data_IF_779553500870
#
_entry.id   IF_779553500870
#
_cell.length_a   1.000
_cell.length_b   1.000
_cell.length_c   1.000
_cell.angle_alpha   90.00
_cell.angle_beta   90.00
_cell.angle_gamma   90.00
#
_symmetry.space_group_name_H-M   'P 1'
#
loop_
_entity.id
_entity.type
_entity.pdbx_description
1 polymer ?
#
# COMPACT_ATOMS: atom_id res chain seq x y z
N UNK A 1 -14.19 -23.62 -10.07
CA UNK A 1 -15.66 -23.41 -10.22
C UNK A 1 -16.15 -22.21 -9.16
N UNK A 2 -16.57 -21.49 -9.51
CA UNK A 2 -17.34 -20.20 -8.96
C UNK A 2 -18.07 -20.46 -8.08
N UNK A 3 -18.57 -20.43 -6.43
CA UNK A 3 -19.32 -20.50 -5.67
C UNK A 3 -20.45 -19.58 -5.23
N UNK A 4 -21.38 -19.51 -4.58
CA UNK A 4 -22.44 -18.48 -4.62
C UNK A 4 -21.76 -17.61 -4.12
N UNK A 5 -21.43 -17.97 -2.49
CA UNK A 5 -20.43 -17.07 -1.95
C UNK A 5 -19.44 -16.26 -2.84
N UNK A 6 -18.54 -16.87 -3.25
CA UNK A 6 -17.36 -15.75 -3.78
C UNK A 6 -18.27 -14.48 -5.49
N UNK A 7 -19.10 -15.30 -5.98
CA UNK A 7 -19.91 -14.95 -7.00
C UNK A 7 -20.49 -13.66 -6.59
N UNK A 8 -20.92 -13.72 -5.29
CA UNK A 8 -21.26 -12.50 -4.60
C UNK A 8 -20.58 -11.07 -4.03
N UNK A 9 -19.68 -11.80 -3.19
CA UNK A 9 -18.78 -10.72 -3.23
C UNK A 9 -17.80 -10.15 -4.61
N UNK A 10 -17.87 -10.77 -5.48
CA UNK A 10 -17.57 -10.37 -6.56
C UNK A 10 -18.55 -9.34 -7.21
N UNK A 11 -19.62 -8.88 -6.63
CA UNK A 11 -20.70 -7.56 -6.94
C UNK A 11 -19.80 -6.83 -6.02
N UNK A 12 -19.51 -6.38 -5.51
CA UNK A 12 -18.77 -5.32 -4.79
C UNK A 12 -17.62 -4.29 -5.55
N UNK A 13 -17.57 -3.35 -5.52
CA UNK A 13 -16.67 -2.49 -6.07
C UNK A 13 -15.77 -2.76 -5.08
N UNK A 14 -14.79 -1.81 -5.78
CA UNK A 14 -13.94 -1.26 -4.61
C UNK A 14 -14.03 -0.61 -3.64
N UNK A 15 -14.63 0.53 -3.84
CA UNK A 15 -15.68 1.43 -2.97
C UNK A 15 -15.76 1.14 -1.65
N UNK A 16 -16.96 0.07 -2.31
CA UNK A 16 -17.43 -0.51 -1.12
C UNK A 16 -16.49 -1.28 -0.06
N UNK A 17 -15.64 -2.24 -0.56
CA UNK A 17 -14.39 -2.74 -0.02
C UNK A 17 -14.00 -1.63 1.30
N UNK A 18 -13.50 -0.71 0.84
CA UNK A 18 -12.52 0.54 1.32
C UNK A 18 -13.71 0.99 2.10
N UNK A 19 -15.04 0.85 2.14
CA UNK A 19 -15.88 1.79 3.28
C UNK A 19 -16.19 0.39 4.25
N UNK A 20 -16.09 -0.84 3.72
CA UNK A 20 -16.29 -2.06 5.01
C UNK A 20 -14.74 -2.08 5.87
N UNK A 21 -14.04 -1.67 5.35
CA UNK A 21 -12.64 -1.55 5.97
C UNK A 21 -13.02 -0.29 7.02
N UNK A 22 -12.91 0.52 6.80
CA UNK A 22 -13.02 1.71 7.43
C UNK A 22 -14.44 2.04 7.99
N UNK A 23 -15.31 1.20 8.25
CA UNK A 23 -16.76 0.80 8.88
C UNK A 23 -15.95 -0.25 10.34
N UNK A 24 -14.99 -0.96 10.23
CA UNK A 24 -14.35 -1.83 11.00
C UNK A 24 -12.77 -1.34 11.49
N UNK A 25 -12.71 0.22 11.46
CA UNK A 25 -11.29 0.69 11.83
C UNK A 25 -11.15 0.91 13.70
N UNK A 26 -12.51 0.80 14.02
CA UNK A 26 -12.28 1.15 15.59
C UNK A 26 -12.02 0.02 16.00
N UNK A 27 -12.85 -1.19 15.29
CA UNK A 27 -12.74 -2.77 15.71
C UNK A 27 -11.42 -3.22 15.92
N UNK A 28 -10.69 -3.13 15.21
CA UNK A 28 -9.14 -3.10 14.55
C UNK A 28 -8.12 -2.37 15.17
N UNK A 29 -7.63 -3.53 15.61
CA UNK A 29 -6.34 -3.12 16.64
C UNK A 29 -5.36 -1.94 16.29
N UNK A 30 -4.57 -1.25 16.79
CA UNK A 30 -3.94 0.17 16.35
C UNK A 30 -2.96 -0.47 15.59
N UNK A 31 -2.21 -1.54 15.78
CA UNK A 31 -0.82 -2.09 15.10
C UNK A 31 -1.45 -2.13 13.58
N UNK A 32 -2.45 -2.70 13.29
CA UNK A 32 -3.01 -3.39 11.57
C UNK A 32 -4.11 -1.98 11.77
N UNK A 33 -4.54 -0.87 11.95
CA UNK A 33 -5.67 -0.17 11.31
C UNK A 33 -4.94 0.47 10.44
N UNK A 34 -3.82 1.13 9.92
CA UNK A 34 -3.23 1.89 9.12
C UNK A 34 -2.82 0.88 7.76
N UNK A 35 -2.32 -0.93 8.43
CA UNK A 35 -1.65 -1.60 7.71
C UNK A 35 -2.44 -2.07 6.84
N UNK A 36 -3.88 -2.41 7.05
CA UNK A 36 -5.12 -3.71 6.15
C UNK A 36 -5.27 -1.98 5.14
N UNK A 37 -5.37 -0.80 5.45
CA UNK A 37 -5.37 0.46 4.71
C UNK A 37 -4.11 0.47 3.42
N UNK A 38 -3.23 0.36 4.12
CA UNK A 38 -1.69 0.37 3.05
C UNK A 38 -2.35 -1.27 2.21
N UNK A 39 -2.81 -2.24 3.15
CA UNK A 39 -2.66 -3.31 1.87
C UNK A 39 -3.74 -3.18 0.68
N UNK A 40 -4.68 -2.48 0.77
CA UNK A 40 -5.93 -2.48 -0.31
C UNK A 40 -5.47 -1.29 -1.25
N UNK A 41 -4.48 -0.39 -1.21
CA UNK A 41 -3.98 0.07 -1.84
C UNK A 41 -3.07 0.00 -2.58
N UNK A 42 -2.27 -0.96 -2.41
CA UNK A 42 -1.62 -2.15 -3.07
C UNK A 42 -1.34 -3.19 -3.70
N UNK A 43 -3.00 -3.86 -3.74
CA UNK A 43 -3.85 -4.42 -4.14
C UNK A 43 -4.95 -3.93 -4.78
N UNK A 44 -5.32 -3.34 -5.47
CA UNK A 44 -6.30 -2.22 -5.89
C UNK A 44 -7.60 -3.28 -6.60
N UNK A 45 -8.75 -3.21 -6.07
CA UNK A 45 -9.17 -4.59 -6.94
C UNK A 45 -9.31 -4.04 -8.11
N UNK A 46 -9.96 -2.40 -8.29
CA UNK A 46 -10.08 -1.90 -9.75
C UNK A 46 -9.20 -1.79 -10.88
N UNK A 47 -7.71 -1.87 -10.31
CA UNK A 47 -6.56 -2.44 -11.36
C UNK A 47 -6.41 -3.85 -11.85
N UNK A 48 -6.63 -4.81 -10.62
CA UNK A 48 -7.06 -6.17 -11.04
C UNK A 48 -8.22 -6.56 -11.88
N UNK A 49 -9.07 -6.08 -11.43
CA UNK A 49 -10.10 -6.23 -12.35
C UNK A 49 -9.91 -5.70 -14.17
N UNK A 50 -9.33 -4.33 -14.30
CA UNK A 50 -9.14 -3.94 -15.59
C UNK A 50 -7.89 -4.82 -16.10
N UNK A 51 -6.59 -5.33 -15.83
CA UNK A 51 -5.85 -5.49 -16.31
C UNK A 51 -6.50 -7.11 -17.05
N UNK A 52 -7.30 -8.07 -15.68
CA UNK A 52 -8.14 -9.30 -15.94
C UNK A 52 -8.89 -9.22 -17.05
N UNK A 53 -9.61 -7.92 -17.74
CA UNK A 53 -10.36 -7.70 -18.55
C UNK A 53 -9.72 -7.58 -20.09
N UNK A 54 -8.71 -7.24 -19.56
CA UNK A 54 -8.01 -6.73 -21.16
C UNK A 54 -7.67 -8.28 -22.23
N UNK A 55 -8.02 -7.78 -23.26
CA UNK A 55 -7.45 -8.54 -24.06
C UNK A 55 -6.15 -9.09 -24.62
N UNK A 56 -4.89 -7.92 -24.25
CA UNK A 56 -4.00 -8.46 -24.24
C UNK A 56 -3.36 -7.66 -22.96
N UNK A 57 -2.91 -8.83 -21.79
CA UNK A 57 -2.92 -8.10 -20.18
C UNK A 57 -1.12 -6.97 -20.02
N UNK A 58 -0.51 -7.67 -21.17
CA UNK A 58 0.73 -7.04 -21.08
C UNK A 58 0.92 -5.85 -21.82
N UNK A 59 0.38 -5.26 -23.24
CA UNK A 59 -0.05 -3.81 -23.49
C UNK A 59 -0.78 -2.94 -22.35
N UNK A 60 -1.88 -3.75 -21.98
CA UNK A 60 -2.31 -3.36 -20.40
C UNK A 60 -1.14 -2.64 -19.56
N UNK A 61 -0.85 -3.48 -19.00
CA UNK A 61 0.58 -3.05 -17.80
C UNK A 61 1.78 -1.85 -18.68
N UNK A 62 2.06 -2.10 -20.41
CA UNK A 62 3.16 -1.44 -20.56
C UNK A 62 2.28 -0.11 -20.71
N UNK A 63 1.06 0.25 -20.87
CA UNK A 63 0.45 1.18 -20.97
C UNK A 63 0.00 1.94 -19.54
N UNK A 64 0.36 1.35 -18.45
CA UNK A 64 -0.47 1.75 -17.21
C UNK A 64 1.60 1.68 -17.00
N UNK A 65 2.69 2.21 -17.68
CA UNK A 65 4.27 2.44 -16.96
C UNK A 65 4.13 1.21 -15.82
N UNK A 66 3.59 0.13 -15.82
CA UNK A 66 3.66 -0.88 -14.64
C UNK A 66 5.12 -1.22 -14.59
N UNK A 67 5.67 -1.27 -13.36
CA UNK A 67 6.70 -1.85 -12.78
C UNK A 67 7.02 -2.60 -11.87
N UNK A 68 8.16 -3.83 -11.85
CA UNK A 68 7.95 -4.91 -10.81
C UNK A 68 6.41 -5.99 -10.92
N UNK A 69 6.28 -6.39 -9.61
CA UNK A 69 5.77 -7.49 -9.90
C UNK A 69 3.77 -7.37 -9.18
N UNK A 70 2.99 -6.75 -9.83
CA UNK A 70 1.94 -6.68 -9.37
C UNK A 70 1.47 -7.96 -9.41
N UNK A 71 0.60 -8.17 -9.08
CA UNK A 71 -1.24 -9.25 -8.59
C UNK A 71 -0.25 -9.87 -7.34
N UNK A 72 -1.38 -10.68 -7.22
CA UNK A 72 -1.73 -11.66 -5.75
C UNK A 72 -1.53 -13.52 -6.13
N UNK A 73 -1.51 -13.71 -6.59
CA UNK A 73 -1.30 -15.44 -7.75
C UNK A 73 0.18 -16.31 -7.17
N UNK A 74 1.12 -15.95 -7.16
CA UNK A 74 1.80 -15.81 -6.03
C UNK A 74 2.44 -15.63 -5.17
N UNK A 75 1.33 -14.85 -4.39
CA UNK A 75 1.93 -13.57 -3.26
C UNK A 75 0.50 -14.07 -1.92
N UNK A 76 -0.15 -14.77 -2.68
CA UNK A 76 -1.50 -15.15 -1.68
C UNK A 76 -1.17 -15.61 -0.20
N UNK A 77 -0.02 -16.16 0.19
CA UNK A 77 0.31 -16.12 1.80
C UNK A 77 1.30 -14.93 2.07
N UNK A 78 1.73 -14.27 1.19
CA UNK A 78 3.16 -13.23 1.86
C UNK A 78 2.68 -11.64 1.36
N UNK A 79 1.76 -11.74 0.85
CA UNK A 79 0.89 -9.72 0.14
C UNK A 79 1.14 -9.14 1.57
N UNK A 80 0.58 -9.73 2.39
CA UNK A 80 0.35 -9.26 3.82
C UNK A 80 1.08 -9.60 5.07
N UNK A 81 2.04 -9.85 4.50
CA UNK A 81 3.11 -10.26 6.05
C UNK A 81 3.69 -9.09 6.51
N UNK A 82 3.43 -7.73 5.77
CA UNK A 82 3.90 -6.28 7.05
C UNK A 82 2.43 -6.70 8.17
N UNK A 83 1.35 -6.98 8.06
CA UNK A 83 0.22 -6.85 9.07
C UNK A 83 0.76 -8.00 10.59
N UNK A 84 0.45 -7.67 11.53
CA UNK A 84 0.53 -8.34 12.83
C UNK A 84 -0.08 -9.51 12.91
N UNK A 85 -1.48 -9.80 12.29
CA UNK A 85 -2.42 -11.09 11.89
C UNK A 85 -1.75 -11.78 10.57
N UNK A 86 -0.32 -11.45 10.14
CA UNK A 86 -0.19 -12.39 9.34
C UNK A 86 0.29 -13.82 10.13
N UNK A 87 0.36 -13.97 11.38
CA UNK A 87 1.38 -14.69 12.45
C UNK A 87 -0.31 -15.67 12.64
N UNK A 88 -1.27 -15.15 12.09
CA UNK A 88 -2.60 -16.21 12.38
C UNK A 88 -3.34 -16.66 11.25
N UNK A 89 -2.37 -16.38 9.91
CA UNK A 89 -2.83 -16.57 8.48
C UNK A 89 -3.38 -17.74 8.33
N UNK A 90 -2.68 -19.15 9.08
CA UNK A 90 -3.41 -20.29 8.65
C UNK A 90 -4.49 -20.75 9.03
N UNK A 91 -5.28 -20.30 10.32
CA UNK A 91 -6.44 -20.06 10.79
C UNK A 91 -7.41 -19.21 10.05
N UNK A 92 -7.05 -17.78 9.53
CA UNK A 92 -7.74 -17.19 8.94
C UNK A 92 -8.38 -17.48 7.45
N UNK A 93 -7.21 -18.26 6.89
CA UNK A 93 -7.27 -19.13 5.47
C UNK A 93 -8.18 -20.22 5.43
N UNK A 94 -8.05 -20.98 6.40
CA UNK A 94 -8.78 -21.88 6.87
C UNK A 94 -10.45 -21.35 6.97
N UNK A 95 -10.11 -20.39 8.05
CA UNK A 95 -11.70 -19.69 8.11
C UNK A 95 -12.57 -19.45 7.02
N UNK A 96 -11.96 -19.17 6.03
CA UNK A 96 -12.43 -18.47 4.93
C UNK A 96 -12.62 -19.38 3.98
N UNK A 97 -12.28 -20.13 3.83
CA UNK A 97 -12.13 -21.72 2.97
C UNK A 97 -13.28 -22.63 3.31
N UNK A 98 -13.97 -22.61 4.89
CA UNK A 98 -14.63 -22.87 5.48
C UNK A 98 -15.79 -22.17 4.65
N UNK A 99 -16.03 -20.71 5.30
CA UNK A 99 -17.02 -20.28 5.07
C UNK A 99 -16.93 -19.80 3.13
N UNK A 100 -16.29 -20.04 2.63
CA UNK A 100 -16.70 -20.12 1.11
C UNK A 100 -17.05 -21.64 0.70
N UNK A 101 -16.46 -22.64 1.11
CA UNK A 101 -17.48 -23.95 0.69
C UNK A 101 -18.70 -24.05 1.25
N UNK A 102 -19.12 -23.81 2.59
CA UNK A 102 -20.72 -23.87 2.71
C UNK A 102 -21.42 -22.61 2.72
N UNK A 103 -21.05 -21.45 2.39
CA UNK A 103 -21.21 -20.06 1.68
C UNK A 103 -21.90 -19.59 1.06
N UNK A 104 -23.63 -19.27 1.49
CA UNK A 104 -24.71 -18.28 0.71
C UNK A 104 -24.12 -16.98 0.15
N UNK A 105 -25.58 -16.16 -0.11
CA UNK A 105 -25.13 -14.81 -0.29
C UNK A 105 -24.90 -13.95 0.21
N UNK A 106 -23.58 -12.79 0.17
CA UNK A 106 -23.45 -12.05 0.95
C UNK A 106 -24.19 -10.87 1.44
N UNK A 107 -24.15 -10.31 1.40
CA UNK A 107 -25.43 -8.92 1.97
C UNK A 107 -24.12 -7.72 2.49
N UNK A 108 -23.38 -7.73 3.67
CA UNK A 108 -22.64 -6.77 4.36
C UNK A 108 -20.77 -7.63 3.97
N UNK A 109 -20.36 -6.88 3.44
CA UNK A 109 -18.63 -7.24 3.06
C UNK A 109 -18.35 -7.19 4.84
N UNK A 110 -18.56 -6.14 5.83
CA UNK A 110 -17.94 -6.22 7.27
C UNK A 110 -18.53 -6.98 8.16
N UNK A 111 -19.80 -7.58 8.20
CA UNK A 111 -20.05 -8.71 8.94
C UNK A 111 -19.73 -9.89 8.55
N UNK A 112 -19.43 -10.25 7.02
CA UNK A 112 -18.65 -11.45 6.38
C UNK A 112 -16.86 -11.13 7.41
N UNK A 113 -16.21 -10.18 7.40
CA UNK A 113 -14.76 -10.22 7.62
C UNK A 113 -14.69 -10.08 9.18
N UNK A 114 -15.93 -9.83 9.85
CA UNK A 114 -15.92 -10.27 11.26
C UNK A 114 -16.26 -11.80 11.57
N UNK A 115 -17.35 -12.03 10.91
CA UNK A 115 -17.42 -13.35 11.13
C UNK A 115 -16.52 -14.65 10.92
N UNK A 116 -15.50 -14.32 9.70
CA UNK A 116 -14.33 -14.97 9.59
C UNK A 116 -13.38 -14.75 10.79
N UNK A 117 -13.03 -13.41 11.14
CA UNK A 117 -12.41 -12.58 11.75
C UNK A 117 -12.26 -13.32 13.47
N UNK A 118 -13.85 -13.10 13.48
CA UNK A 118 -14.24 -14.11 15.17
C UNK A 118 -14.07 -15.99 15.21
N UNK A 119 -14.18 -16.74 13.93
CA UNK A 119 -13.57 -17.86 13.30
C UNK A 119 -12.12 -17.66 13.87
N UNK A 120 -11.44 -17.23 13.19
CA UNK A 120 -10.50 -17.68 13.23
C UNK A 120 -9.59 -17.02 14.34
N UNK A 121 -9.83 -16.03 15.54
CA UNK A 121 -9.77 -15.72 16.81
C UNK A 121 -9.37 -16.86 17.65
N UNK A 122 -10.93 -17.39 17.50
CA UNK A 122 -10.87 -18.41 18.56
C UNK A 122 -10.14 -19.73 18.43
N UNK A 123 -10.10 -20.08 17.09
CA UNK A 123 -9.27 -20.84 16.55
C UNK A 123 -7.46 -20.72 17.14
N UNK A 124 -7.15 -19.28 16.90
CA UNK A 124 -5.93 -19.23 17.21
C UNK A 124 -5.63 -18.47 18.82
N UNK A 125 -6.89 -18.49 19.53
CA UNK A 125 -6.97 -18.00 20.94
C UNK A 125 -6.04 -16.41 21.13
N UNK A 126 -7.04 -16.13 20.47
CA UNK A 126 -6.39 -14.79 20.34
C UNK A 126 -7.54 -13.70 20.30
N UNK A 127 -7.52 -12.33 20.73
CA UNK A 127 -8.48 -11.30 20.43
C UNK A 127 -8.93 -11.51 18.76
N UNK A 128 -10.00 -10.99 18.53
CA UNK A 128 -10.29 -10.76 17.16
C UNK A 128 -10.22 -9.37 16.85
N UNK A 129 -9.96 -8.12 17.42
CA UNK A 129 -9.13 -7.18 17.07
C UNK A 129 -7.97 -7.72 15.97
N UNK A 130 -7.06 -8.28 16.11
CA UNK A 130 -5.82 -8.61 15.67
C UNK A 130 -5.87 -9.86 14.72
N UNK A 131 -7.29 -10.27 14.45
CA UNK A 131 -7.70 -10.98 13.30
C UNK A 131 -8.29 -10.39 12.07
N UNK A 132 -9.10 -8.95 12.21
CA UNK A 132 -9.98 -8.61 11.28
C UNK A 132 -9.33 -8.05 10.09
N UNK A 133 -8.37 -7.37 10.49
CA UNK A 133 -7.65 -6.48 9.15
C UNK A 133 -6.67 -8.29 8.42
N UNK A 134 -6.03 -9.10 8.94
CA UNK A 134 -6.04 -10.12 7.91
C UNK A 134 -7.19 -10.98 7.49
N UNK A 135 -8.52 -10.72 7.88
CA UNK A 135 -9.26 -11.89 7.24
C UNK A 135 -9.81 -10.81 6.25
N UNK A 136 -9.66 -9.08 6.32
CA UNK A 136 -10.02 -8.26 5.32
C UNK A 136 -9.35 -8.39 3.75
N UNK A 137 -7.95 -8.84 4.11
CA UNK A 137 -7.03 -8.75 3.39
C UNK A 137 -6.86 -10.37 2.52
N UNK A 138 -7.16 -11.38 3.34
CA UNK A 138 -7.55 -12.93 3.00
C UNK A 138 -8.52 -12.53 2.42
N UNK A 139 -9.84 -12.28 2.24
CA UNK A 139 -10.67 -12.45 1.55
C UNK A 139 -10.54 -11.47 0.79
N UNK A 140 -10.38 -10.28 0.48
CA UNK A 140 -9.64 -9.13 -1.18
C UNK A 140 -8.70 -10.33 -1.98
N UNK A 141 -8.05 -11.07 -0.68
CA UNK A 141 -6.62 -11.96 -1.85
C UNK A 141 -7.30 -13.38 -2.74
N UNK A 142 -8.60 -13.77 -1.63
CA UNK A 142 -9.51 -15.15 -2.21
C UNK A 142 -10.06 -14.79 -3.82
N UNK A 143 -10.71 -13.32 -3.64
CA UNK A 143 -11.28 -12.68 -4.73
C UNK A 143 -10.88 -12.22 -5.94
N UNK A 144 -9.80 -12.12 -5.59
CA UNK A 144 -8.50 -11.96 -6.67
C UNK A 144 -7.94 -12.86 -7.60
N UNK A 145 -7.81 -13.78 -6.81
CA UNK A 145 -7.19 -15.30 -7.37
C UNK A 145 -7.78 -16.06 -7.34
N UNK A 146 -9.49 -16.13 -7.10
CA UNK A 146 -10.20 -16.98 -7.10
C UNK A 146 -10.28 -18.24 -5.93
N UNK A 147 -11.03 -18.71 -5.89
CA UNK A 147 -10.77 -19.99 -4.73
C UNK A 147 -10.23 -20.80 -4.75
N UNK A 148 -10.01 -21.36 -6.21
CA UNK A 148 -9.37 -22.47 -6.42
C UNK A 148 -7.61 -22.62 -6.55
N UNK A 149 -7.10 -21.12 -6.45
CA UNK A 149 -5.92 -20.72 -6.32
C UNK A 149 -5.75 -20.49 -4.76
N UNK A 150 -6.74 -19.58 -4.23
CA UNK A 150 -6.72 -19.39 -2.82
C UNK A 150 -6.57 -20.83 -1.78
N UNK A 151 -7.22 -22.02 -2.36
CA UNK A 151 -7.06 -23.01 -1.84
C UNK A 151 -6.12 -23.79 -1.91
N UNK A 152 -5.45 -24.30 -3.42
CA UNK A 152 -4.38 -24.30 -3.25
C UNK A 152 -2.95 -24.12 -3.13
N UNK A 153 -3.11 -22.80 -2.23
CA UNK A 153 -1.88 -22.08 -1.60
C UNK A 153 -1.38 -22.90 -0.24
N UNK A 154 -0.49 -23.16 -0.24
CA UNK A 154 0.24 -23.63 1.24
C UNK A 154 -0.65 -23.20 2.71
N UNK A 155 -1.21 -21.47 2.79
CA UNK A 155 -1.62 -21.89 4.18
C UNK A 155 -0.24 -20.90 5.23
N UNK A 156 0.93 -20.97 4.43
CA UNK A 156 1.99 -21.11 5.33
C UNK A 156 2.11 -19.56 6.23
N UNK A 157 2.06 -19.22 7.49
CA UNK A 157 2.13 -18.08 8.24
C UNK A 157 3.88 -18.11 8.37
N UNK A 158 4.28 -17.01 8.45
CA UNK A 158 5.78 -16.72 8.79
C UNK A 158 5.78 -16.33 10.38
N UNK A 159 6.77 -17.17 11.13
CA UNK A 159 6.97 -16.94 12.05
C UNK A 159 7.48 -15.53 12.74
N UNK A 160 6.92 -14.90 13.04
CA UNK A 160 7.33 -13.43 13.89
C UNK A 160 9.08 -13.53 13.88
N UNK A 161 9.61 -12.22 13.88
CA UNK A 161 11.24 -12.02 13.84
C UNK A 161 10.99 -10.31 14.20
N UNK A 162 12.63 -9.88 13.93
CA UNK A 162 12.21 -8.69 14.36
C UNK A 162 11.94 -7.88 15.26
N UNK A 163 11.29 -6.61 14.74
CA UNK A 163 10.04 -5.69 15.26
C UNK A 163 8.77 -6.46 15.75
N UNK A 164 8.38 -7.76 14.77
CA UNK A 164 7.23 -8.27 14.79
C UNK A 164 7.20 -9.83 15.45
N UNK A 165 8.43 -9.72 16.16
CA UNK A 165 8.07 -10.51 17.79
C UNK A 165 7.69 -9.95 18.71
N UNK A 166 7.06 -8.08 19.06
CA UNK A 166 6.65 -8.10 20.11
C UNK A 166 5.45 -8.50 19.92
N UNK A 167 4.77 -7.64 20.84
CA UNK A 167 3.40 -7.60 21.34
C UNK A 167 2.80 -6.80 20.60
N UNK A 168 1.18 -6.82 20.32
CA UNK A 168 0.80 -5.86 19.16
C UNK A 168 0.93 -4.74 20.12
N UNK A 169 0.77 -4.11 21.14
CA UNK A 169 1.11 -3.11 22.00
C UNK A 169 2.51 -2.35 21.51
N UNK A 170 3.50 -3.37 21.96
CA UNK A 170 4.73 -3.29 21.82
C UNK A 170 5.39 -2.60 20.48
N UNK A 171 4.70 -3.24 19.67
CA UNK A 171 4.88 -2.89 18.03
C UNK A 171 4.65 -1.35 17.63
N UNK A 172 3.12 -1.10 17.85
CA UNK A 172 2.32 0.12 18.13
C UNK A 172 3.16 1.40 18.86
N UNK A 173 3.98 1.00 19.67
CA UNK A 173 4.52 1.95 20.54
C UNK A 173 5.73 1.93 19.85
N UNK A 174 6.81 0.78 19.24
CA UNK A 174 7.67 1.10 18.50
C UNK A 174 7.85 1.89 17.63
N UNK A 175 6.57 1.60 16.65
CA UNK A 175 6.57 2.34 15.46
C UNK A 175 6.35 4.51 15.50
N UNK A 176 5.90 4.64 17.00
CA UNK A 176 6.07 5.69 17.53
C UNK A 176 6.82 6.50 18.30
N UNK A 177 8.17 5.36 18.49
CA UNK A 177 9.15 5.88 19.25
C UNK A 177 10.23 6.22 18.36
N UNK A 178 11.08 7.89 19.13
CA UNK A 178 12.14 8.06 17.96
C UNK A 178 13.23 7.34 18.26
N UNK A 179 14.67 7.18 17.86
CA UNK A 179 15.88 6.85 18.34
C UNK A 179 16.45 7.79 19.79
N UNK A 180 17.24 7.65 20.20
CA UNK A 180 17.79 8.00 21.31
C UNK A 180 18.39 9.01 20.53
N UNK A 181 18.92 10.29 20.60
CA UNK A 181 19.62 11.43 20.41
C UNK A 181 21.12 11.64 21.26
N UNK A 182 21.08 10.73 22.43
CA UNK A 182 21.91 10.94 22.88
C UNK A 182 21.87 11.64 24.16
N UNK A 183 22.91 11.63 24.61
CA UNK A 183 22.88 12.46 26.27
C UNK A 183 22.55 13.67 26.64
N UNK A 184 23.19 14.48 25.55
CA UNK A 184 22.74 15.80 25.16
C UNK A 184 21.70 15.68 23.74
N UNK A 185 20.89 15.28 23.40
CA UNK A 185 20.23 15.31 22.08
C UNK A 185 19.74 16.88 22.29
N UNK A 186 18.64 16.73 23.17
CA UNK A 186 18.18 18.00 23.47
C UNK A 186 18.90 19.31 22.55
N UNK A 187 19.72 19.64 22.12
CA UNK A 187 20.79 20.80 22.04
C UNK A 187 21.22 20.28 20.49
N UNK A 188 20.88 19.08 20.20
CA UNK A 188 20.80 19.01 18.66
C UNK A 188 19.34 19.66 17.87
N UNK A 189 19.62 20.54 17.16
CA UNK A 189 17.95 21.15 16.49
C UNK A 189 18.06 20.44 15.08
N UNK A 190 19.61 20.72 13.91
CA UNK A 190 19.22 20.46 12.62
C UNK A 190 19.99 19.12 12.49
N UNK A 191 21.12 18.56 13.22
CA UNK A 191 21.93 16.89 13.35
C UNK A 191 21.30 16.11 13.51
N UNK A 192 19.72 16.11 13.83
CA UNK A 192 19.10 15.09 14.55
C UNK A 192 18.89 14.08 13.36
N UNK A 193 19.11 12.72 14.47
CA UNK A 193 19.19 11.33 13.52
C UNK A 193 18.38 10.58 13.97
N UNK A 194 17.63 10.16 12.92
CA UNK A 194 16.10 9.13 12.96
C UNK A 194 16.46 8.09 12.05
N UNK A 195 15.91 6.73 12.29
CA UNK A 195 15.79 5.63 10.99
C UNK A 195 14.00 5.67 10.35
N UNK A 196 14.43 5.08 9.08
CA UNK A 196 13.31 4.64 8.45
C UNK A 196 13.24 3.13 8.35
N UNK A 197 12.09 2.64 8.81
CA UNK A 197 11.96 1.05 8.84
C UNK A 197 11.54 0.75 7.68
N UNK A 198 12.04 0.05 6.79
CA UNK A 198 11.45 -0.65 5.59
C UNK A 198 10.81 -1.97 5.48
N UNK A 199 11.64 -2.33 6.82
CA UNK A 199 11.50 -4.24 6.53
C UNK A 199 11.46 -4.28 8.61
N UNK A 200 10.39 -5.28 9.36
CA UNK A 200 10.13 -4.91 10.44
C UNK A 200 10.71 -6.36 10.92
N UNK A 201 10.97 -7.18 10.29
CA UNK A 201 11.45 -8.67 10.70
C UNK A 201 12.57 -8.91 10.66
N UNK A 202 13.52 -7.95 9.53
CA UNK A 202 15.05 -8.11 9.46
C UNK A 202 15.29 -6.76 10.37
N UNK A 203 17.08 -7.07 11.21
CA UNK A 203 17.06 -6.29 12.13
C UNK A 203 18.01 -5.24 11.02
N UNK A 204 18.43 -5.58 9.98
CA UNK A 204 18.89 -4.56 8.85
C UNK A 204 17.86 -4.36 8.07
N UNK A 205 16.47 -4.04 8.73
CA UNK A 205 15.46 -3.36 7.57
C UNK A 205 15.40 -1.99 8.00
N UNK A 206 16.17 -1.27 8.02
CA UNK A 206 16.21 0.20 8.51
C UNK A 206 17.38 0.99 7.37
N UNK A 207 17.06 2.36 7.42
CA UNK A 207 18.19 2.60 6.52
C UNK A 207 18.11 4.22 7.79
N UNK A 208 19.62 5.41 7.63
CA UNK A 208 19.49 6.24 8.35
C UNK A 208 18.72 7.59 7.61
N UNK A 209 17.92 8.55 8.28
CA UNK A 209 18.01 9.74 7.79
C UNK A 209 17.87 11.05 8.87
N UNK A 210 18.55 11.77 8.24
CA UNK A 210 18.89 13.32 9.11
C UNK A 210 17.61 13.97 8.99
N UNK A 211 17.22 14.51 10.27
CA UNK A 211 15.93 15.86 10.30
C UNK A 211 15.81 16.58 8.88
N UNK A 212 14.68 16.29 8.79
CA UNK A 212 14.42 17.44 7.13
C UNK A 212 14.66 16.95 6.10
N UNK A 213 15.32 15.63 6.03
CA UNK A 213 15.77 15.19 5.00
C UNK A 213 14.10 14.35 3.92
N UNK A 214 14.47 14.63 3.23
CA UNK A 214 13.07 13.37 2.15
C UNK A 214 13.78 12.24 1.99
N UNK A 215 12.35 11.48 2.34
CA UNK A 215 12.86 9.88 2.52
C UNK A 215 13.68 8.77 1.33
N UNK A 216 12.75 9.48 0.08
CA UNK A 216 13.74 9.18 -1.06
C UNK A 216 15.22 9.28 -0.90
N UNK A 217 15.92 10.39 -0.83
CA UNK A 217 17.28 11.10 -0.46
C UNK A 217 17.96 10.17 0.58
N UNK A 218 17.21 9.89 1.52
CA UNK A 218 17.22 9.02 2.57
C UNK A 218 17.83 7.91 2.20
N UNK A 219 17.20 7.31 1.36
CA UNK A 219 17.16 5.67 0.56
C UNK A 219 18.45 5.60 -0.13
N UNK A 220 18.34 6.55 -1.20
CA UNK A 220 19.37 6.51 -1.92
C UNK A 220 20.76 6.62 -1.36
N UNK A 221 21.12 6.74 -0.49
CA UNK A 221 22.23 7.13 0.63
C UNK A 221 22.71 5.40 1.54
N UNK A 222 21.83 4.72 1.06
CA UNK A 222 21.65 3.40 1.66
C UNK A 222 22.89 2.73 0.99
N UNK A 223 23.61 2.06 0.96
CA UNK A 223 24.43 1.36 0.36
C UNK A 223 24.89 -0.37 1.15
N UNK A 224 24.24 -0.40 2.12
CA UNK A 224 24.53 -1.81 2.95
C UNK A 224 24.75 -3.06 1.68
N UNK A 225 23.81 -3.00 0.27
CA UNK A 225 23.31 -4.12 -0.06
C UNK A 225 23.30 -3.85 -1.97
N UNK A 226 23.52 -5.03 -2.24
CA UNK A 226 23.23 -4.85 -3.66
C UNK A 226 21.51 -4.53 -3.59
N UNK A 227 20.87 -3.41 -3.87
CA UNK A 227 19.43 -3.33 -3.74
C UNK A 227 18.95 -3.76 -4.90
N UNK A 228 19.50 -3.60 -6.44
CA UNK A 228 18.82 -3.82 -7.55
C UNK A 228 18.50 -5.47 -7.97
N UNK A 229 19.90 -6.42 -7.13
CA UNK A 229 19.49 -7.65 -7.05
C UNK A 229 18.20 -7.72 -6.63
N UNK A 230 17.77 -7.44 -5.97
CA UNK A 230 16.44 -7.76 -4.82
C UNK A 230 15.58 -7.10 -5.21
N UNK A 231 15.40 -5.78 -5.99
CA UNK A 231 14.27 -5.55 -6.84
C UNK A 231 14.69 -4.69 -7.56
N UNK A 232 14.40 -4.91 -9.75
CA UNK A 232 15.17 -4.23 -10.36
C UNK A 232 14.62 -2.57 -10.44
N UNK A 233 13.79 -2.21 -9.57
CA UNK A 233 13.58 -0.53 -9.32
C UNK A 233 14.06 0.21 -8.43
N UNK A 234 14.98 -0.80 -7.54
CA UNK A 234 16.06 -0.15 -6.71
C UNK A 234 17.04 0.68 -7.27
N UNK A 235 17.50 1.07 -7.74
CA UNK A 235 19.00 1.38 -8.37
C UNK A 235 19.84 1.92 -7.38
N UNK A 236 19.23 2.53 -6.80
CA UNK A 236 20.32 4.06 -5.67
C UNK A 236 19.75 3.16 -4.18
N UNK A 237 18.64 2.39 -3.81
CA UNK A 237 18.30 2.54 -2.24
C UNK A 237 17.22 1.37 -2.71
N UNK A 238 16.48 1.02 -1.29
CA UNK A 238 15.51 -0.12 -0.90
C UNK A 238 14.32 0.92 -1.45
N UNK A 239 14.24 2.21 -1.32
CA UNK A 239 13.07 2.71 -2.06
C UNK A 239 13.12 2.92 -3.69
N UNK A 240 12.35 2.62 -4.68
CA UNK A 240 12.45 2.45 -6.04
C UNK A 240 12.32 4.34 -6.56
N UNK A 241 13.29 4.76 -6.69
CA UNK A 241 13.29 6.21 -7.70
C UNK A 241 13.78 6.77 -8.73
N UNK A 242 12.69 7.07 -9.47
CA UNK A 242 13.45 7.40 -11.08
C UNK A 242 13.34 9.39 -11.09
N UNK A 243 12.72 9.91 -9.98
CA UNK A 243 12.41 11.25 -10.81
C UNK A 243 12.57 11.72 -8.63
N UNK A 244 12.72 12.73 -8.08
CA UNK A 244 12.74 13.60 -6.97
C UNK A 244 11.61 15.04 -6.97
N UNK A 245 10.92 15.01 -8.89
CA UNK A 245 9.69 15.84 -8.65
C UNK A 245 8.35 15.05 -8.37
N UNK A 246 7.86 14.49 -8.13
CA UNK A 246 6.75 13.45 -8.08
C UNK A 246 6.27 13.63 -8.71
N UNK A 247 6.75 13.06 -10.35
CA UNK A 247 6.43 12.73 -11.67
C UNK A 247 6.24 11.40 -11.92
N UNK A 248 6.74 10.90 -11.67
CA UNK A 248 7.38 8.94 -12.09
C UNK A 248 6.03 8.37 -11.38
N UNK A 249 6.07 8.58 -10.39
CA UNK A 249 4.93 7.80 -9.35
C UNK A 249 5.71 6.62 -8.84
N UNK A 250 6.97 6.05 -8.96
CA UNK A 250 7.69 5.32 -8.48
C UNK A 250 8.00 5.13 -7.06
N UNK A 251 7.80 5.66 -6.33
CA UNK A 251 8.39 6.22 -4.95
C UNK A 251 7.73 6.13 -4.25
N UNK A 252 6.28 5.76 -3.90
CA UNK A 252 5.10 5.89 -3.48
C UNK A 252 5.66 4.67 -2.20
N UNK A 253 4.99 4.50 -0.97
CA UNK A 253 5.39 3.76 -0.11
C UNK A 253 4.18 3.84 1.38
N UNK A 254 3.63 3.13 1.70
CA UNK A 254 2.62 2.89 2.57
C UNK A 254 3.76 3.14 3.96
N UNK A 255 2.54 4.36 4.79
CA UNK A 255 3.27 4.68 6.04
C UNK A 255 2.37 3.98 7.19
N UNK A 256 3.40 3.00 7.91
CA UNK A 256 2.70 2.13 9.04
C UNK A 256 2.32 2.99 10.29
N UNK A 257 4.16 3.81 10.06
CA UNK A 257 3.84 4.90 11.85
C UNK A 257 5.00 5.80 11.84
N UNK A 258 4.55 7.01 12.59
CA UNK A 258 5.29 8.28 12.54
C UNK A 258 4.51 8.60 11.31
N UNK A 259 3.52 8.74 10.91
CA UNK A 259 3.10 9.97 9.86
C UNK A 259 2.54 11.69 10.26
N UNK A 260 2.94 11.78 11.22
CA UNK A 260 2.38 12.79 12.30
C UNK A 260 3.57 13.27 12.16
N UNK A 261 4.54 12.52 12.09
CA UNK A 261 6.48 13.10 11.78
C UNK A 261 6.91 13.65 10.44
N UNK A 262 5.73 13.15 9.36
CA UNK A 262 5.99 13.58 8.44
C UNK A 262 6.02 14.83 7.84
N UNK A 263 6.51 15.07 6.55
CA UNK A 263 5.56 16.85 5.82
C UNK A 263 4.72 16.47 5.67
N UNK A 264 3.63 17.33 5.68
CA UNK A 264 2.17 17.37 4.95
C UNK A 264 2.18 17.52 3.34
N UNK A 265 1.53 16.39 2.82
CA UNK A 265 1.62 16.41 1.62
C UNK A 265 1.14 17.66 0.65
N UNK A 266 2.05 17.94 -0.39
CA UNK A 266 1.89 19.16 -1.30
C UNK A 266 0.73 19.10 -1.95
N UNK A 267 0.33 20.35 -2.57
CA UNK A 267 -1.24 20.44 -3.67
C UNK A 267 -0.68 19.39 -4.10
N UNK A 268 0.91 19.37 -5.12
CA UNK A 268 1.70 18.56 -6.22
C UNK A 268 1.52 16.92 -5.97
N UNK A 269 1.84 17.02 -4.81
CA UNK A 269 1.39 15.56 -4.28
C UNK A 269 0.36 14.33 -4.35
N UNK A 270 -0.75 15.85 -3.68
CA UNK A 270 -2.25 15.19 -3.70
C UNK A 270 -2.93 14.90 -5.07
N UNK A 271 -2.38 15.79 -5.84
CA UNK A 271 -2.69 15.87 -7.36
C UNK A 271 -1.91 14.38 -8.07
N UNK A 272 -0.71 14.39 -7.71
CA UNK A 272 -0.70 13.49 -8.32
C UNK A 272 -0.63 11.64 -7.89
N UNK A 273 -1.28 11.60 -6.67
CA UNK A 273 -1.37 10.37 -6.30
C UNK A 273 -2.63 10.30 -6.71
N UNK A 274 -3.89 10.87 -7.17
CA UNK A 274 -4.83 10.37 -7.72
C UNK A 274 -4.31 10.25 -9.39
N UNK A 275 -3.69 10.67 -9.82
CA UNK A 275 -2.93 10.44 -11.10
C UNK A 275 -2.37 9.03 -11.25
N UNK A 276 -1.37 8.45 -10.17
CA UNK A 276 -0.76 7.17 -9.74
C UNK A 276 -1.90 6.29 -9.82
N UNK A 277 -3.19 6.86 -9.10
CA UNK A 277 -4.01 5.84 -9.09
C UNK A 277 -4.53 5.14 -7.63
N UNK A 278 -3.62 6.31 -6.27
CA UNK A 278 -4.55 5.67 -5.34
C UNK A 278 -5.53 6.27 -4.79
N UNK A 279 -6.58 5.62 -4.73
CA UNK A 279 -7.80 6.21 -3.70
C UNK A 279 -7.63 6.17 -2.24
N UNK A 280 -7.17 7.45 -1.25
CA UNK A 280 -6.78 7.69 -0.14
C UNK A 280 -7.46 8.95 -0.23
N UNK A 281 -8.35 8.62 1.84
CA UNK A 281 -8.83 9.83 1.78
C UNK A 281 -8.13 11.25 1.90
N UNK A 282 -8.53 12.64 1.49
CA UNK A 282 -7.60 13.99 1.59
C UNK A 282 -7.26 13.88 3.40
N UNK A 283 -6.28 13.41 3.74
CA UNK A 283 -5.89 13.69 4.90
C UNK A 283 -4.58 14.51 5.03
N UNK A 284 -4.03 15.01 6.45
CA UNK A 284 -2.76 15.77 6.43
C UNK A 284 -1.70 14.45 6.67
N UNK A 285 -2.11 13.11 6.79
CA UNK A 285 -1.88 11.72 7.44
C UNK A 285 -1.80 10.50 5.97
N UNK A 286 -1.92 10.63 5.33
CA UNK A 286 -2.39 9.60 3.94
C UNK A 286 -1.89 8.46 4.12
N UNK A 287 -2.35 7.14 3.81
CA UNK A 287 -1.53 6.13 4.17
C UNK A 287 -0.68 5.95 2.90
N UNK A 288 -1.02 6.13 1.75
CA UNK A 288 0.02 5.95 1.12
C UNK A 288 0.87 7.84 0.95
N UNK A 289 2.32 7.42 0.52
CA UNK A 289 3.11 8.70 0.34
C UNK A 289 4.09 8.91 -0.75
N UNK A 290 4.66 9.94 -1.58
CA UNK A 290 5.80 9.66 -2.37
C UNK A 290 6.71 10.07 -0.96
N UNK A 291 7.60 9.22 -1.03
CA UNK A 291 8.83 9.11 -0.61
C UNK A 291 10.13 10.58 -0.84
N UNK A 292 9.71 11.05 -1.90
CA UNK A 292 10.66 12.24 -2.24
C UNK A 292 9.55 13.32 -2.46
N UNK A 293 8.39 13.51 -1.61
CA UNK A 293 7.79 14.49 -1.53
C UNK A 293 7.82 14.79 0.65
N UNK A 294 8.31 12.93 1.06
CA UNK A 294 8.06 12.98 2.55
C UNK A 294 9.30 13.33 3.66
N UNK A 295 9.42 14.31 3.42
CA UNK A 295 10.55 15.09 4.99
C UNK A 295 10.07 14.52 6.16
N UNK A 296 11.19 13.82 7.13
CA UNK A 296 11.07 13.41 8.35
C UNK A 296 11.95 14.62 9.29
N UNK A 297 10.82 14.38 10.63
CA UNK A 297 11.03 15.38 11.93
C UNK A 297 11.31 14.09 13.03
N UNK A 298 11.25 12.71 12.39
CA UNK A 298 11.45 11.57 13.29
C UNK A 298 11.12 10.32 12.74
N UNK A 299 11.50 9.19 13.44
CA UNK A 299 11.41 7.63 13.34
C UNK A 299 10.09 7.49 12.24
N UNK A 300 10.02 6.68 11.44
CA UNK A 300 9.06 6.49 10.34
C UNK A 300 9.12 4.87 9.99
N UNK A 301 7.60 4.43 10.26
CA UNK A 301 8.28 2.61 9.57
C UNK A 301 7.49 2.95 8.10
N UNK A 302 7.78 2.27 7.53
CA UNK A 302 7.50 1.84 5.45
C UNK A 302 7.23 0.60 5.72
N UNK A 303 6.23 0.76 4.16
CA UNK A 303 6.49 -0.73 3.46
C UNK A 303 6.06 -0.26 1.86
N UNK A 304 7.28 -0.84 1.22
CA UNK A 304 7.41 -0.75 0.03
C UNK A 304 7.02 -1.63 -0.89
N UNK A 305 5.57 -1.51 -1.84
CA UNK A 305 5.26 -2.14 -2.90
C UNK A 305 6.28 -3.06 -3.80
N UNK A 306 5.40 -4.16 -3.93
CA UNK A 306 6.15 -5.03 -4.68
C UNK A 306 6.08 -4.17 -6.26
N UNK A 307 5.31 -3.36 -6.75
CA UNK A 307 5.26 -3.02 -7.86
C UNK A 307 4.88 -1.55 -8.06
N UNK A 308 5.10 -0.77 -9.33
CA UNK A 308 4.29 0.53 -9.30
C UNK A 308 3.85 0.58 -10.69
N UNK A 309 2.94 1.69 -10.96
CA UNK A 309 2.52 2.23 -11.89
C UNK A 309 1.73 3.28 -12.08
N UNK A 310 1.48 3.97 -13.48
CA UNK A 310 0.21 5.01 -13.23
C UNK A 310 -0.95 4.46 -14.23
N UNK A 311 -1.78 4.67 -13.42
CA UNK A 311 -3.32 3.93 -13.89
C UNK A 311 -4.26 4.90 -13.58
N UNK A 312 -4.64 5.90 -12.74
CA UNK A 312 -5.77 6.57 -12.25
C UNK A 312 -6.40 7.26 -13.24
N UNK A 313 -5.93 8.01 -14.49
CA UNK A 313 -6.58 8.67 -15.23
C UNK A 313 -7.56 7.06 -16.30
N UNK A 314 -6.63 5.78 -16.60
CA UNK A 314 -7.30 5.16 -17.53
C UNK A 314 -7.94 3.77 -16.88
N UNK A 315 -8.21 3.87 -15.71
CA UNK A 315 -8.66 2.69 -14.74
C UNK A 315 -9.84 3.08 -14.19
N UNK A 316 -9.54 4.60 -13.42
CA UNK A 316 -10.23 4.99 -12.64
C UNK A 316 -11.25 6.41 -13.10
N UNK A 317 -10.58 7.13 -14.44
CA UNK A 317 -11.22 8.26 -15.28
C UNK A 317 -11.59 9.20 -14.12
N UNK A 318 -10.58 9.74 -12.74
CA UNK A 318 -10.82 10.37 -11.41
C UNK A 318 -9.53 11.02 -11.85
N UNK A 319 -8.87 11.74 -12.98
CA UNK A 319 -8.16 12.72 -13.87
C UNK A 319 -8.66 13.21 -14.60
N UNK A 320 -9.43 14.41 -14.05
CA UNK A 320 -10.15 15.47 -15.68
C UNK A 320 -8.94 15.77 -16.09
N UNK A 321 -9.07 15.77 -17.45
CA UNK A 321 -8.90 16.81 -18.43
C UNK A 321 -8.11 18.22 -17.99
N UNK A 322 -7.61 18.80 -17.22
CA UNK A 322 -6.46 20.36 -16.91
C UNK A 322 -6.31 20.54 -18.09
N UNK A 323 -7.45 20.86 -19.08
CA UNK A 323 -7.03 22.03 -19.94
C UNK A 323 -6.31 23.98 -19.63
N UNK A 324 -5.06 23.15 -19.40
CA UNK A 324 -4.06 23.93 -18.65
C UNK A 324 -3.91 25.47 -19.94
N UNK A 325 -5.01 26.38 -19.02
CA UNK A 325 -4.87 27.96 -19.67
C UNK A 325 -3.30 28.03 -20.04
N UNK A 326 -2.95 28.55 -21.13
CA UNK A 326 -1.56 28.85 -21.60
C UNK A 326 -1.13 29.52 -20.72
N UNK A 327 0.13 29.02 -19.85
CA UNK A 327 0.87 29.72 -18.86
C UNK A 327 1.43 31.34 -19.20
N UNK A 328 1.91 31.28 -20.18
CA UNK A 328 2.51 32.43 -21.47
C UNK A 328 1.65 33.10 -22.70
N UNK A 329 1.42 34.02 -22.94
CA UNK A 329 1.19 34.25 -24.19
C UNK A 329 1.48 33.66 -25.54
N UNK A 330 3.08 33.08 -25.10
CA UNK A 330 3.38 32.31 -26.19
C UNK A 330 3.46 31.23 -26.32
N UNK A 331 2.55 30.40 -25.23
CA UNK A 331 2.20 28.94 -25.01
C UNK A 331 0.15 28.94 -25.97
N UNK A 332 0.01 30.11 -25.91
CA UNK A 332 -1.26 30.38 -26.35
C UNK A 332 -1.44 30.26 -27.89
N UNK A 333 -0.46 31.50 -28.15
CA UNK A 333 0.02 31.48 -29.69
C UNK A 333 0.19 30.48 -30.23
N UNK A 334 1.41 29.30 -30.06
CA UNK A 334 1.31 28.03 -30.29
C UNK A 334 0.96 27.33 -30.27
N UNK A 335 -0.19 26.76 -29.87
CA UNK A 335 -1.75 26.63 -29.61
C UNK A 335 -2.45 26.42 -31.01
N UNK A 336 -2.41 27.97 -31.07
CA UNK A 336 -3.69 28.49 -31.66
C UNK A 336 -2.88 28.41 -33.04
N UNK A 337 -1.82 28.15 -33.29
CA UNK A 337 -0.87 27.78 -34.47
C UNK A 337 -1.15 26.31 -35.11
N UNK A 338 -0.46 25.72 -33.91
CA UNK A 338 -1.32 24.18 -34.14
C UNK A 338 -2.49 23.67 -34.35
N UNK A 339 -3.75 24.76 -33.72
CA UNK A 339 -4.89 24.00 -34.11
C UNK A 339 -5.43 24.78 -35.53
N UNK A 340 -4.71 25.32 -36.02
CA UNK A 340 -5.37 26.38 -37.44
C UNK A 340 -4.36 25.55 -38.76
N UNK A 341 -3.11 25.06 -38.24
CA UNK A 341 -2.35 24.09 -38.98
C UNK A 341 -3.01 22.62 -39.19
N UNK A 342 -3.86 22.41 -38.02
CA UNK A 342 -4.45 21.10 -38.03
C UNK A 342 -5.62 21.16 -38.75
N UNK A 343 -6.28 22.31 -38.76
CA UNK A 343 -7.64 22.50 -39.04
C UNK A 343 -7.80 22.49 -40.95
N UNK A 344 -6.91 22.88 -40.97
CA UNK A 344 -6.65 23.25 -43.02
C UNK A 344 -7.07 24.37 -43.44
N UNK A 345 -7.49 25.80 -42.50
CA UNK A 345 -7.65 27.04 -42.96
C UNK A 345 -6.58 27.66 -43.31
#
# INVERSE_FOLDING_TARGET
MSNLFTDSLNKFAEADWLAAVDSLSNEIHEVERTAVQVWFRFYPLDLHRFLRSADDAEEAKRGLAMQGDFGLDDKIDTSHSFLYGHRYWPQVKAAIEARAASGDDVKEIADEIRSIAKTAAAAAKTKESLTLAIAAAGLMTMIQVGFEAFKAAPGVGQKPAGIMAGSPDSIAATRKADDSQGIFGFLKTIDKNFSVVYDEYASTGRFRIVNDQEIASASALDRSQDWQSRDARCWEGPVPVECTSASCGTCWVGVLGGAEKLSQPSARERRQMKVFGYNQPESDSPYIRLACQSRTAGNVTIVIPPWNAVFGKKVRGNVDEVELEPATTSAKKLRETISSAASGE
#
